data_IF_368540191986
#
_entry.id   IF_368540191986
#
_cell.length_a   1.000
_cell.length_b   1.000
_cell.length_c   1.000
_cell.angle_alpha   90.00
_cell.angle_beta   90.00
_cell.angle_gamma   90.00
#
_symmetry.space_group_name_H-M   'P 1'
#
loop_
_entity.id
_entity.type
_entity.pdbx_description
1 polymer ?
#
# COMPACT_ATOMS: atom_id res chain seq x y z
N UNK A 1 4.10 20.45 14.71
CA UNK A 1 2.80 19.87 14.16
C UNK A 1 3.66 19.38 12.47
N UNK A 2 3.29 17.48 13.03
CA UNK A 2 3.25 16.73 11.82
C UNK A 2 2.35 17.05 11.10
N UNK A 3 2.32 17.21 9.89
CA UNK A 3 1.12 16.98 9.14
C UNK A 3 1.80 15.69 8.31
N UNK A 4 0.59 14.95 8.70
CA UNK A 4 0.16 13.78 8.43
C UNK A 4 -1.04 13.55 7.07
N UNK A 5 -0.19 12.79 6.06
CA UNK A 5 -1.51 13.01 4.65
C UNK A 5 -1.89 11.52 5.29
N UNK A 6 -2.86 11.14 5.95
CA UNK A 6 -3.03 9.26 6.49
C UNK A 6 -3.91 9.44 5.25
N UNK A 7 -3.54 8.04 4.25
CA UNK A 7 -4.43 7.82 3.12
C UNK A 7 -4.82 6.49 3.95
N UNK A 8 -5.88 5.83 3.16
CA UNK A 8 -6.72 4.31 3.79
C UNK A 8 -5.94 3.03 3.19
N UNK A 9 -6.23 2.13 3.27
CA UNK A 9 -5.89 1.02 2.75
C UNK A 9 -6.37 1.21 1.57
N UNK A 10 -7.63 0.92 1.50
CA UNK A 10 -8.81 0.99 0.16
C UNK A 10 -8.35 1.74 -0.90
N UNK A 11 -7.76 3.15 -0.87
CA UNK A 11 -7.54 4.34 -1.14
C UNK A 11 -5.79 4.17 -1.66
N UNK A 12 -5.25 3.52 -0.84
CA UNK A 12 -3.81 2.95 -1.01
C UNK A 12 -3.56 2.15 -2.09
N UNK A 13 -4.81 0.81 -2.07
CA UNK A 13 -4.93 -0.07 -2.87
C UNK A 13 -5.01 -0.26 -4.08
N UNK A 14 -5.90 1.06 -4.14
CA UNK A 14 -6.27 1.64 -5.80
C UNK A 14 -5.51 2.13 -6.38
N UNK A 15 -4.19 2.97 -5.54
CA UNK A 15 -2.88 3.50 -6.37
C UNK A 15 -2.22 2.25 -6.89
N UNK A 16 -2.21 1.83 -5.70
CA UNK A 16 -0.93 0.10 -6.05
C UNK A 16 -1.67 -0.98 -7.04
N UNK A 17 -2.87 -1.04 -7.33
CA UNK A 17 -3.47 -2.00 -8.35
C UNK A 17 -3.40 -1.22 -9.96
N UNK A 18 -3.04 0.00 -9.94
CA UNK A 18 -3.21 0.64 -10.79
C UNK A 18 -1.65 0.66 -11.47
N UNK A 19 -0.92 0.65 -10.45
CA UNK A 19 1.00 0.74 -10.78
C UNK A 19 0.96 -0.74 -11.19
N UNK A 20 0.66 -1.83 -10.03
CA UNK A 20 1.00 -3.13 -10.68
C UNK A 20 0.31 -3.69 -12.01
N UNK A 21 -1.02 -3.48 -12.27
CA UNK A 21 -1.68 -3.48 -13.89
C UNK A 21 -0.97 -3.26 -14.59
N UNK A 22 0.18 -2.27 -14.90
CA UNK A 22 0.93 -2.32 -15.90
C UNK A 22 1.83 -2.69 -16.14
N UNK A 23 2.07 -3.33 -15.16
CA UNK A 23 3.23 -4.90 -15.11
C UNK A 23 2.85 -6.17 -15.54
N UNK A 24 1.93 -6.20 -14.47
CA UNK A 24 1.32 -7.37 -13.85
C UNK A 24 -0.25 -7.27 -13.98
N UNK A 25 -1.21 -7.37 -14.67
CA UNK A 25 -2.79 -7.45 -14.05
C UNK A 25 -3.14 -9.01 -13.69
N UNK A 26 -2.70 -9.66 -13.55
CA UNK A 26 -3.29 -10.67 -13.00
C UNK A 26 -3.32 -10.80 -11.35
N UNK A 27 -2.04 -9.99 -11.52
CA UNK A 27 -1.34 -9.81 -9.89
C UNK A 27 -2.29 -9.00 -9.29
N UNK A 28 -1.98 -7.80 -9.84
CA UNK A 28 -3.25 -6.51 -9.53
C UNK A 28 -4.72 -6.80 -9.07
N UNK A 29 -5.57 -7.29 -9.62
CA UNK A 29 -6.58 -8.31 -9.49
C UNK A 29 -6.24 -8.96 -7.95
N UNK A 30 -5.51 -9.85 -7.95
CA UNK A 30 -5.13 -10.41 -6.09
C UNK A 30 -4.69 -9.36 -4.95
N UNK A 31 -4.93 -8.42 -5.39
CA UNK A 31 -4.42 -7.04 -4.18
C UNK A 31 -6.31 -6.34 -3.60
N UNK A 32 -5.88 -6.89 -2.54
CA UNK A 32 -7.15 -7.05 -1.18
C UNK A 32 -6.56 -6.04 -0.50
N UNK A 33 -7.68 -4.61 -0.33
CA UNK A 33 -7.01 -4.08 1.09
C UNK A 33 -7.58 -4.82 2.24
N UNK A 34 -7.00 -4.29 3.26
CA UNK A 34 -7.29 -4.99 4.73
C UNK A 34 -7.94 -3.66 5.27
N UNK A 35 -9.32 -3.17 5.38
CA UNK A 35 -9.76 -2.13 6.08
C UNK A 35 -9.86 -3.03 7.55
N UNK A 36 -9.43 -2.23 8.91
CA UNK A 36 -9.36 -1.88 10.13
C UNK A 36 -10.19 -0.81 10.10
N UNK A 37 -10.72 -0.51 11.22
CA UNK A 37 -11.70 0.25 11.71
C UNK A 37 -10.60 1.32 13.02
N UNK A 38 -10.71 2.72 12.69
CA UNK A 38 -9.71 3.47 13.95
C UNK A 38 -10.31 4.49 14.24
N UNK A 39 -9.56 5.56 14.72
CA UNK A 39 -9.68 7.00 14.60
C UNK A 39 -8.82 7.80 13.55
N UNK A 40 -8.13 7.32 13.05
CA UNK A 40 -7.78 8.45 11.99
C UNK A 40 -8.69 8.37 10.76
N UNK A 41 -8.93 9.82 10.64
CA UNK A 41 -9.48 9.75 9.12
C UNK A 41 -8.68 9.89 8.01
N UNK A 42 -9.25 9.13 6.56
CA UNK A 42 -8.25 9.49 5.26
C UNK A 42 -8.85 10.12 4.71
N UNK A 43 -7.18 11.27 4.10
CA UNK A 43 -7.79 12.70 3.43
C UNK A 43 -8.29 12.75 2.60
N UNK A 44 -8.00 11.46 1.49
CA UNK A 44 -9.07 10.88 0.23
C UNK A 44 -10.71 11.07 0.10
N UNK A 45 -10.80 9.87 0.79
CA UNK A 45 -12.14 9.34 1.25
C UNK A 45 -13.13 9.16 2.34
N UNK A 46 -12.46 10.20 3.43
CA UNK A 46 -13.23 10.49 4.37
C UNK A 46 -13.14 9.16 5.86
N UNK A 47 -13.01 8.33 5.45
CA UNK A 47 -13.60 6.77 5.84
C UNK A 47 -11.96 6.68 7.08
N UNK A 48 -12.59 6.43 8.27
CA UNK A 48 -12.16 6.15 9.40
C UNK A 48 -11.00 5.19 8.98
N UNK A 49 -9.49 4.89 9.58
CA UNK A 49 -9.21 3.43 10.03
C UNK A 49 -8.71 3.75 11.16
N UNK A 50 -7.70 2.72 11.32
CA UNK A 50 -6.72 2.11 12.43
C UNK A 50 -5.84 1.35 11.67
N UNK A 51 -5.35 0.71 10.66
CA UNK A 51 -4.11 0.38 9.76
C UNK A 51 -3.46 1.37 9.28
N UNK A 52 -2.18 1.62 9.53
CA UNK A 52 -1.37 2.79 8.97
C UNK A 52 -0.51 2.16 7.38
N UNK A 53 -0.57 3.37 6.84
CA UNK A 53 0.04 3.12 5.28
C UNK A 53 0.98 2.18 5.05
N UNK A 54 2.33 2.37 6.29
CA UNK A 54 3.64 1.24 6.48
C UNK A 54 2.72 0.12 6.68
N UNK A 55 1.83 -0.19 7.33
CA UNK A 55 1.41 -1.84 7.44
C UNK A 55 0.41 -2.47 6.39
N UNK A 56 0.00 -1.64 5.19
CA UNK A 56 -0.77 -1.80 4.50
C UNK A 56 0.29 -1.98 2.89
N UNK A 57 1.12 -0.98 2.82
CA UNK A 57 2.04 -1.08 1.99
C UNK A 57 3.17 -2.48 2.05
N UNK A 58 3.33 -3.04 3.48
CA UNK A 58 4.08 -3.71 4.04
C UNK A 58 3.51 -5.22 3.13
N UNK A 59 2.24 -5.57 3.47
CA UNK A 59 1.33 -6.92 2.79
C UNK A 59 1.10 -6.84 1.76
N UNK A 60 1.10 -5.94 0.65
CA UNK A 60 1.18 -5.88 -0.83
C UNK A 60 2.15 -5.82 -0.85
N UNK A 61 3.64 -5.57 -0.51
CA UNK A 61 4.63 -5.22 -0.83
C UNK A 61 5.34 -6.61 -0.82
N UNK A 62 4.84 -7.94 0.59
CA UNK A 62 5.23 -9.00 0.37
C UNK A 62 4.63 -9.69 -0.63
N UNK A 63 3.43 -9.85 -1.16
CA UNK A 63 3.10 -10.36 -2.32
C UNK A 63 3.49 -10.45 -3.65
N UNK A 64 3.58 -9.15 -4.11
CA UNK A 64 4.72 -8.35 -4.96
C UNK A 64 6.02 -9.01 -5.15
N UNK A 65 6.65 -8.67 -4.46
CA UNK A 65 7.55 -9.86 -3.71
C UNK A 65 7.90 -11.38 -4.40
N UNK A 66 6.96 -12.36 -3.51
CA UNK A 66 6.87 -13.28 -3.57
C UNK A 66 6.60 -13.71 -5.32
N UNK A 67 5.98 -13.24 -5.77
CA UNK A 67 5.65 -13.05 -7.40
C UNK A 67 6.52 -12.61 -8.42
N UNK A 68 7.00 -10.98 -8.19
CA UNK A 68 7.46 -10.81 -9.12
C UNK A 68 8.92 -9.51 -8.15
N UNK A 69 10.20 -10.00 -8.23
CA UNK A 69 10.75 -9.61 -6.88
C UNK A 69 11.74 -8.20 -7.88
N UNK A 70 11.28 -8.03 -9.27
CA UNK A 70 11.92 -6.83 -10.11
C UNK A 70 10.80 -6.04 -9.71
N UNK A 71 9.52 -5.63 -9.95
CA UNK A 71 8.37 -5.47 -9.46
C UNK A 71 7.86 -4.55 -8.32
N UNK A 72 8.70 -5.46 -7.56
CA UNK A 72 8.91 -5.48 -5.96
C UNK A 72 9.95 -3.94 -5.64
N UNK A 73 11.04 -4.08 -6.45
CA UNK A 73 12.34 -2.92 -6.15
C UNK A 73 11.33 -1.69 -6.87
N UNK A 74 10.48 -1.38 -7.85
CA UNK A 74 9.63 -0.43 -8.23
C UNK A 74 8.64 0.12 -7.93
N UNK A 75 8.25 -0.60 -7.00
CA UNK A 75 6.94 -0.86 -5.91
C UNK A 75 7.13 0.08 -4.53
N UNK A 76 8.29 -0.70 -4.17
CA UNK A 76 9.44 0.15 -2.75
C UNK A 76 9.83 1.62 -3.26
N UNK A 77 9.86 1.53 -4.32
CA UNK A 77 10.78 3.25 -4.69
C UNK A 77 9.60 4.24 -4.76
N UNK A 78 7.63 3.83 -5.16
CA UNK A 78 7.08 4.35 -5.10
C UNK A 78 5.85 4.37 -3.69
N UNK A 79 6.03 3.34 -3.16
CA UNK A 79 5.46 2.98 -2.03
C UNK A 79 6.13 2.90 -0.90
N UNK A 80 7.14 3.58 -0.51
CA UNK A 80 7.95 3.32 0.83
C UNK A 80 7.61 3.35 1.95
N UNK A 81 6.89 4.22 2.35
CA UNK A 81 6.29 4.36 3.75
C UNK A 81 7.40 3.77 4.78
N UNK A 82 8.21 3.98 4.89
CA UNK A 82 9.27 3.35 5.82
C UNK A 82 9.62 1.73 5.57
N UNK A 83 9.22 1.17 4.74
CA UNK A 83 9.27 -0.29 4.05
C UNK A 83 10.87 -0.28 4.30
N UNK A 84 11.36 0.26 3.40
CA UNK A 84 13.28 -0.22 3.58
C UNK A 84 13.55 -0.44 4.66
N UNK A 85 12.79 0.13 6.12
CA UNK A 85 13.73 -0.18 7.11
C UNK A 85 13.27 -1.84 7.58
N UNK A 86 12.40 -2.25 6.97
CA UNK A 86 12.13 -3.94 7.79
C UNK A 86 12.81 -4.60 6.14
N UNK A 87 13.59 -3.94 5.66
CA UNK A 87 13.39 -5.18 4.36
C UNK A 87 15.32 -4.79 3.62
N UNK A 88 16.18 -3.57 3.97
CA UNK A 88 17.52 -3.58 3.67
C UNK A 88 17.73 -3.66 5.22
#
# INVERSE_FOLDING_TARGET
MIITNPVCPDCLSTEMKVFVAEVDPELANQISPFHVPGDTTCIQCGITMGLCAHCSCKDIYLQVKDTNPTLAKDFMGRFDYDLRKNFM
#
